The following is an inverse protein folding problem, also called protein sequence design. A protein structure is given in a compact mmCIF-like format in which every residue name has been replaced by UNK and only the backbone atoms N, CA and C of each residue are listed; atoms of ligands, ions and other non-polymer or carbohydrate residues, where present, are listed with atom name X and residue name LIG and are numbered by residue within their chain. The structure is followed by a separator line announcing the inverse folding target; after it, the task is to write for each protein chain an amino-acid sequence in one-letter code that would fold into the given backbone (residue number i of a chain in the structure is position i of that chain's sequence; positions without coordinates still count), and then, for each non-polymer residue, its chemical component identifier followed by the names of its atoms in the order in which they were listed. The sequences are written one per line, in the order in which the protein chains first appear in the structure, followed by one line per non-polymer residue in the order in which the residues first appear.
data_IF_751261516506
#
_entry.id   IF_751261516506
#
_cell.length_a   1.000
_cell.length_b   1.000
_cell.length_c   1.000
_cell.angle_alpha   90.00
_cell.angle_beta   90.00
_cell.angle_gamma   90.00
#
_symmetry.space_group_name_H-M   'P 1'
#
loop_
_entity.id
_entity.type
_entity.pdbx_description
1 polymer ?
#
# COMPACT_ATOMS: atom_id res chain seq x y z
N UNK A 1 -28.38 -24.18 12.13
CA UNK A 1 -28.62 -25.00 11.09
C UNK A 1 -29.39 -25.91 11.74
N UNK A 2 -30.60 -25.80 11.40
CA UNK A 2 -31.74 -27.26 11.66
C UNK A 2 -31.41 -28.01 10.48
N UNK A 3 -30.84 -29.43 11.79
CA UNK A 3 -30.76 -30.73 10.24
C UNK A 3 -31.97 -31.36 10.12
N UNK A 4 -32.12 -31.96 9.53
CA UNK A 4 -33.44 -33.04 9.28
C UNK A 4 -33.46 -34.39 10.39
N UNK A 5 -34.86 -34.44 10.47
CA UNK A 5 -34.64 -35.47 11.66
C UNK A 5 -34.08 -36.71 11.04
N UNK A 6 -33.60 -37.32 10.17
CA UNK A 6 -32.89 -38.35 9.76
C UNK A 6 -31.15 -38.41 10.17
N UNK A 7 -30.79 -37.18 9.54
CA UNK A 7 -29.47 -36.70 10.14
C UNK A 7 -29.15 -36.71 11.47
N UNK A 8 -30.07 -35.97 12.18
CA UNK A 8 -30.35 -36.15 13.72
C UNK A 8 -29.68 -37.42 14.23
N UNK A 9 -30.72 -38.41 13.69
CA UNK A 9 -30.72 -39.60 14.62
C UNK A 9 -29.62 -40.51 13.82
N UNK A 10 -28.76 -40.47 12.73
CA UNK A 10 -27.85 -41.49 12.06
C UNK A 10 -26.51 -40.57 12.39
N UNK A 11 -26.14 -39.24 12.65
CA UNK A 11 -25.25 -38.26 12.73
C UNK A 11 -24.32 -38.76 10.75
N UNK A 12 -25.37 -38.48 10.12
CA UNK A 12 -24.84 -38.20 8.55
C UNK A 12 -25.45 -36.79 8.37
N UNK A 13 -24.77 -35.95 7.69
CA UNK A 13 -24.94 -35.10 6.69
C UNK A 13 -25.07 -35.50 5.87
N UNK A 14 -26.25 -34.62 5.07
CA UNK A 14 -27.02 -34.91 3.58
C UNK A 14 -26.13 -33.52 2.92
N UNK A 15 -25.35 -33.51 2.10
CA UNK A 15 -24.45 -32.43 1.09
C UNK A 15 -25.67 -32.75 -0.06
N UNK A 16 -26.10 -31.57 -0.22
CA UNK A 16 -26.66 -31.52 -1.56
C UNK A 16 -26.21 -31.50 -2.69
N UNK A 17 -26.58 -32.67 -3.86
CA UNK A 17 -25.90 -32.84 -4.65
C UNK A 17 -25.84 -31.43 -5.86
N UNK A 18 -26.63 -30.36 -5.56
CA UNK A 18 -26.07 -29.60 -6.14
C UNK A 18 -24.70 -28.61 -6.42
N UNK A 19 -24.14 -29.13 -5.65
CA UNK A 19 -22.80 -28.15 -5.29
C UNK A 19 -21.96 -29.02 -6.57
N UNK A 20 -21.75 -30.18 -6.71
CA UNK A 20 -20.82 -31.28 -7.53
C UNK A 20 -21.48 -31.46 -8.57
N UNK A 21 -22.85 -31.19 -9.11
CA UNK A 21 -23.70 -31.04 -10.31
C UNK A 21 -24.20 -29.95 -10.66
N UNK A 22 -23.96 -28.45 -9.95
CA UNK A 22 -24.39 -27.28 -10.09
C UNK A 22 -23.31 -26.01 -10.77
N UNK A 23 -23.13 -25.55 -11.75
CA UNK A 23 -22.23 -24.21 -12.12
C UNK A 23 -21.66 -24.06 -13.19
N UNK A 24 -21.45 -23.20 -13.81
CA UNK A 24 -20.50 -23.35 -14.96
C UNK A 24 -19.31 -22.49 -13.93
N UNK A 25 -18.19 -23.04 -14.60
CA UNK A 25 -16.70 -23.29 -14.25
C UNK A 25 -16.45 -22.13 -13.69
N UNK A 26 -15.84 -21.65 -12.56
CA UNK A 26 -15.46 -19.83 -12.77
C UNK A 26 -14.22 -19.81 -13.86
N UNK A 27 -14.15 -18.46 -13.98
CA UNK A 27 -13.07 -18.46 -14.58
C UNK A 27 -11.56 -18.18 -14.42
N UNK A 28 -11.07 -18.01 -13.25
CA UNK A 28 -10.26 -18.69 -12.74
C UNK A 28 -10.01 -20.53 -12.61
N UNK A 29 -11.10 -21.21 -13.01
CA UNK A 29 -10.38 -22.56 -13.19
C UNK A 29 -10.52 -22.74 -14.50
N UNK A 30 -11.61 -21.93 -15.36
CA UNK A 30 -11.43 -21.75 -17.07
C UNK A 30 -9.71 -21.53 -17.43
N UNK A 31 -9.41 -20.31 -17.23
CA UNK A 31 -7.92 -19.54 -17.51
C UNK A 31 -7.09 -19.81 -16.67
N UNK A 32 -6.65 -20.63 -15.92
CA UNK A 32 -5.46 -20.77 -14.87
C UNK A 32 -4.44 -20.19 -15.50
N UNK A 33 -3.91 -19.65 -16.23
CA UNK A 33 -2.41 -19.08 -16.83
C UNK A 33 -2.68 -17.53 -16.80
N UNK A 34 -4.16 -17.17 -17.08
CA UNK A 34 -4.13 -15.25 -17.02
C UNK A 34 -4.58 -15.27 -16.02
N UNK A 35 -5.04 -16.56 -14.68
CA UNK A 35 -5.52 -15.68 -13.36
C UNK A 35 -3.94 -16.25 -12.48
N UNK A 36 -3.12 -16.86 -12.72
CA UNK A 36 -2.09 -16.62 -12.46
C UNK A 36 -1.34 -14.71 -12.71
N UNK A 37 -1.07 -14.68 -13.82
CA UNK A 37 -0.63 -13.03 -14.56
C UNK A 37 -1.70 -12.26 -13.75
N UNK A 38 -2.80 -12.66 -13.62
CA UNK A 38 -3.80 -11.51 -12.94
C UNK A 38 -2.91 -11.18 -11.27
N UNK A 39 -2.94 -12.46 -10.80
CA UNK A 39 -2.53 -12.61 -9.21
C UNK A 39 -1.06 -11.70 -9.17
N UNK A 40 -0.44 -11.86 -9.92
CA UNK A 40 1.31 -11.18 -9.95
C UNK A 40 0.70 -9.73 -10.01
N UNK A 41 0.09 -9.89 -11.08
CA UNK A 41 -0.26 -7.77 -11.27
C UNK A 41 -0.63 -7.22 -10.47
N UNK A 42 -1.79 -8.30 -9.10
CA UNK A 42 -2.84 -7.58 -8.10
C UNK A 42 -1.73 -7.34 -6.89
N UNK A 43 -0.93 -8.80 -6.81
CA UNK A 43 0.35 -8.68 -5.88
C UNK A 43 1.50 -7.48 -5.95
N UNK A 44 1.66 -6.85 -7.03
CA UNK A 44 2.86 -5.78 -7.42
C UNK A 44 1.85 -4.66 -6.66
N UNK A 45 0.45 -4.36 -6.73
CA UNK A 45 -0.35 -3.30 -6.23
C UNK A 45 -0.89 -3.69 -5.11
N UNK A 46 -0.57 -4.75 -4.56
CA UNK A 46 -1.17 -4.70 -2.66
C UNK A 46 -0.26 -4.49 -1.82
N UNK A 47 -1.15 -4.16 -0.91
CA UNK A 47 -1.23 -3.90 0.23
C UNK A 47 -1.69 -4.13 1.33
N UNK A 48 -1.08 -5.22 2.52
CA UNK A 48 -1.00 -5.71 3.71
C UNK A 48 -2.38 -5.33 4.56
N UNK A 49 -3.78 -5.40 4.62
CA UNK A 49 -4.43 -4.95 5.94
C UNK A 49 -3.70 -4.57 7.40
N UNK A 50 -3.62 -3.00 7.35
CA UNK A 50 -2.77 -2.62 8.54
C UNK A 50 -2.73 -3.21 9.40
N UNK A 51 -4.11 -3.78 10.10
CA UNK A 51 -4.69 -4.20 11.44
C UNK A 51 -3.98 -5.73 11.20
N UNK A 52 -3.46 -6.49 10.39
CA UNK A 52 -3.00 -7.77 10.11
C UNK A 52 -4.38 -8.46 10.75
N UNK A 53 -5.15 -8.29 11.23
CA UNK A 53 -7.00 -9.08 11.32
C UNK A 53 -7.15 -10.09 10.52
N UNK A 54 -7.00 -9.77 8.77
CA UNK A 54 -7.42 -10.51 8.00
C UNK A 54 -6.33 -10.48 7.26
N UNK A 55 -6.71 -11.73 5.85
CA UNK A 55 -5.20 -12.32 5.36
C UNK A 55 -6.01 -11.21 3.23
N UNK A 56 -6.88 -9.82 3.80
CA UNK A 56 -7.53 -9.73 3.07
C UNK A 56 -6.14 -8.29 2.31
N UNK A 57 -5.90 -8.49 1.11
CA UNK A 57 -4.73 -7.70 0.54
C UNK A 57 -5.59 -6.47 0.05
N UNK A 58 -5.59 -5.06 0.40
CA UNK A 58 -5.73 -3.62 -0.11
C UNK A 58 -4.95 -3.70 -1.40
N UNK A 59 -5.99 -3.33 -2.47
CA UNK A 59 -5.20 -3.19 -3.85
C UNK A 59 -5.48 -2.10 -4.20
N UNK A 60 -4.34 -1.16 -5.27
CA UNK A 60 -5.07 0.53 -6.10
C UNK A 60 -5.07 -0.42 -7.16
N UNK A 61 -5.43 -1.11 -7.84
CA UNK A 61 -5.80 -1.92 -9.21
C UNK A 61 -7.31 -1.88 -9.00
N UNK A 62 -7.65 -0.78 -10.09
CA UNK A 62 -9.23 -1.05 -10.37
C UNK A 62 -9.30 -2.26 -11.68
N UNK A 63 -10.34 -2.52 -11.70
CA UNK A 63 -10.86 -3.57 -12.63
C UNK A 63 -10.55 -3.48 -14.26
N UNK A 64 -10.36 -1.91 -15.05
CA UNK A 64 -10.54 -1.60 -15.49
C UNK A 64 -8.94 -1.49 -15.70
N UNK A 65 -7.87 -1.23 -15.00
CA UNK A 65 -6.67 -1.25 -14.89
C UNK A 65 -6.27 -3.14 -15.22
N UNK A 66 -6.86 -4.10 -14.75
CA UNK A 66 -6.43 -4.88 -14.41
C UNK A 66 -6.68 -5.28 -16.06
N UNK A 67 -7.66 -5.34 -16.87
CA UNK A 67 -8.42 -5.51 -17.71
C UNK A 67 -7.34 -4.89 -18.81
N UNK A 68 -6.66 -3.54 -18.69
CA UNK A 68 -5.50 -3.18 -20.02
C UNK A 68 -4.20 -4.00 -19.69
N UNK A 69 -3.77 -4.23 -18.36
CA UNK A 69 -2.55 -4.67 -18.03
C UNK A 69 -2.44 -5.97 -18.28
N UNK A 70 -3.23 -7.41 -18.43
CA UNK A 70 -4.06 -8.25 -19.35
C UNK A 70 -4.11 -8.48 -21.03
N UNK A 71 -4.70 -7.14 -21.36
CA UNK A 71 -4.44 -6.83 -22.84
C UNK A 71 -2.98 -6.57 -23.46
N UNK A 72 -2.09 -5.98 -22.12
CA UNK A 72 -1.32 -6.05 -22.17
C UNK A 72 0.02 -7.04 -22.73
N UNK A 73 -0.49 -8.00 -21.93
CA UNK A 73 0.31 -8.78 -21.76
C UNK A 73 -0.20 -9.80 -22.93
N UNK A 74 -0.82 -10.05 -24.12
CA UNK A 74 -1.09 -10.33 -25.02
C UNK A 74 -2.31 -11.14 -24.81
N UNK A 75 -3.17 -11.56 -23.86
CA UNK A 75 -4.30 -11.84 -23.92
C UNK A 75 -4.93 -11.90 -24.67
N UNK A 76 -6.39 -13.18 -25.11
CA UNK A 76 -7.33 -12.75 -26.06
C UNK A 76 -7.92 -11.99 -25.54
N UNK A 77 -9.22 -11.30 -26.32
CA UNK A 77 -10.04 -10.65 -25.56
C UNK A 77 -11.49 -11.56 -25.48
N UNK A 78 -11.49 -13.09 -25.68
CA UNK A 78 -12.41 -13.88 -25.21
C UNK A 78 -11.73 -14.63 -23.69
N UNK A 79 -10.76 -14.14 -22.99
CA UNK A 79 -10.19 -14.96 -22.36
C UNK A 79 -10.43 -13.43 -21.16
N UNK A 80 -10.69 -12.40 -21.79
CA UNK A 80 -10.18 -11.10 -20.87
C UNK A 80 -11.69 -10.88 -20.28
N UNK A 81 -12.01 -11.06 -18.57
CA UNK A 81 -13.58 -10.81 -18.15
C UNK A 81 -14.25 -9.26 -18.58
N UNK A 82 -15.12 -9.08 -18.48
CA UNK A 82 -16.07 -7.71 -18.38
C UNK A 82 -15.78 -7.11 -17.10
N UNK A 83 -15.66 -5.93 -17.02
CA UNK A 83 -14.77 -5.49 -15.87
C UNK A 83 -15.24 -5.40 -14.10
N UNK A 84 -17.25 -6.10 -14.67
CA UNK A 84 -18.06 -5.94 -13.06
C UNK A 84 -17.33 -7.37 -12.78
N UNK A 85 -17.10 -8.35 -14.01
CA UNK A 85 -16.69 -10.10 -13.50
C UNK A 85 -15.31 -9.75 -13.17
N UNK A 86 -14.84 -9.18 -13.73
CA UNK A 86 -13.41 -9.18 -12.73
C UNK A 86 -13.03 -8.19 -11.49
N UNK A 87 -13.97 -7.35 -11.38
CA UNK A 87 -13.86 -6.79 -9.82
C UNK A 87 -14.07 -7.93 -8.82
N UNK A 88 -15.37 -9.22 -9.82
CA UNK A 88 -15.49 -10.06 -8.39
C UNK A 88 -14.54 -10.98 -8.22
N UNK A 89 -13.91 -11.35 -9.59
CA UNK A 89 -12.66 -12.27 -9.47
C UNK A 89 -11.65 -11.76 -8.48
N UNK A 90 -11.15 -10.33 -8.94
CA UNK A 90 -10.03 -10.09 -7.82
C UNK A 90 -11.08 -10.27 -6.25
N UNK A 91 -11.91 -10.22 -5.84
CA UNK A 91 -12.50 -10.05 -4.45
C UNK A 91 -11.88 -11.63 -3.97
N UNK A 92 -12.64 -12.06 -4.98
CA UNK A 92 -12.72 -13.75 -5.04
C UNK A 92 -10.86 -14.71 -4.29
N UNK A 93 -10.25 -13.54 -5.29
CA UNK A 93 -9.06 -14.04 -5.32
C UNK A 93 -8.12 -13.52 -3.87
N UNK A 94 -9.13 -12.70 -2.63
CA UNK A 94 -9.23 -11.44 -1.77
C UNK A 94 -8.38 -10.34 -1.54
N UNK A 95 -8.64 -9.91 -3.57
CA UNK A 95 -7.75 -8.57 -3.42
C UNK A 95 -9.28 -7.46 -3.68
N UNK A 96 -9.28 -6.50 -2.16
CA UNK A 96 -10.43 -5.50 -2.32
C UNK A 96 -9.50 -4.43 -2.74
N UNK A 97 -10.26 -3.54 -3.42
CA UNK A 97 -10.24 -2.33 -3.97
C UNK A 97 -10.12 -1.36 -2.90
N UNK A 98 -9.30 -0.74 -2.35
CA UNK A 98 -9.00 0.36 -1.27
C UNK A 98 -8.16 1.82 -2.08
N UNK A 99 -9.07 2.80 -1.66
CA UNK A 99 -8.60 4.04 -1.86
C UNK A 99 -7.26 4.40 -1.35
N UNK A 100 -6.20 4.61 -1.65
CA UNK A 100 -5.49 4.69 -0.63
C UNK A 100 -5.40 6.42 -0.01
N UNK A 101 -5.49 6.64 1.32
CA UNK A 101 -5.81 7.91 2.01
C UNK A 101 -3.98 8.34 2.43
N UNK A 102 -3.64 9.19 2.28
CA UNK A 102 -2.46 9.47 3.30
C UNK A 102 -2.66 9.99 4.09
N UNK A 103 -1.81 9.27 5.07
CA UNK A 103 -2.04 9.64 6.76
C UNK A 103 -2.01 11.07 6.68
N UNK A 104 -3.00 11.88 7.54
CA UNK A 104 -2.97 13.19 7.54
C UNK A 104 -2.43 13.46 8.95
N UNK A 105 -0.94 13.48 9.41
CA UNK A 105 -0.12 14.30 10.31
C UNK A 105 -0.93 14.99 11.58
N UNK A 106 -1.54 14.29 12.82
CA UNK A 106 -2.10 15.00 13.67
C UNK A 106 -0.76 16.18 14.33
N UNK A 107 -0.41 17.60 13.99
CA UNK A 107 0.20 18.39 13.87
C UNK A 107 0.48 18.81 15.76
N UNK A 108 0.92 18.13 16.44
CA UNK A 108 0.43 18.24 18.11
C UNK A 108 1.24 19.90 18.28
N UNK A 109 0.20 20.80 18.93
CA UNK A 109 0.61 21.88 19.47
C UNK A 109 1.76 22.00 20.07
N UNK A 110 2.92 23.41 19.78
CA UNK A 110 3.63 23.63 20.55
C UNK A 110 3.68 23.60 22.02
N UNK A 111 3.97 22.69 23.06
CA UNK A 111 4.09 23.15 24.81
C UNK A 111 4.59 24.22 24.82
N UNK A 112 4.41 25.14 25.62
CA UNK A 112 5.08 26.08 26.38
C UNK A 112 6.68 25.26 26.98
N UNK A 113 7.55 25.75 26.76
CA UNK A 113 8.85 25.06 26.72
C UNK A 113 9.03 26.08 28.22
N UNK A 114 9.18 25.40 29.50
CA UNK A 114 9.37 25.96 30.86
C UNK A 114 10.97 26.60 30.49
N UNK A 115 10.90 27.95 30.92
CA UNK A 115 12.37 28.72 30.42
C UNK A 115 13.12 28.50 31.94
N UNK A 116 14.11 27.83 31.19
CA UNK A 116 15.53 27.55 32.30
C UNK A 116 15.52 29.46 33.33
N UNK A 117 15.22 28.61 34.66
CA UNK A 117 15.74 30.39 35.64
C UNK A 117 17.47 30.22 35.40
N UNK A 118 17.79 31.56 34.40
CA UNK A 118 19.28 31.66 34.19
C UNK A 118 19.55 32.51 36.11
N UNK A 119 20.47 31.44 36.40
CA UNK A 119 21.05 31.76 37.80
C UNK A 119 22.39 33.03 37.59
N UNK A 120 22.19 34.47 38.37
CA UNK A 120 22.90 35.82 37.99
C UNK A 120 24.17 35.55 37.92
N UNK A 121 24.82 36.27 36.84
CA UNK A 121 26.41 35.73 36.99
C UNK A 121 27.17 36.54 38.17
N UNK A 122 27.68 35.78 38.67
CA UNK A 122 28.70 36.07 39.75
C UNK A 122 29.96 36.31 38.91
N UNK A 123 30.36 38.00 39.18
CA UNK A 123 31.51 38.48 38.70
C UNK A 123 32.51 37.57 39.19
N UNK A 124 33.54 36.82 38.04
CA UNK A 124 34.82 37.08 39.06
C UNK A 124 35.87 37.16 37.38
N UNK A 125 36.82 38.08 37.93
CA UNK A 125 37.93 38.54 36.79
C UNK A 125 39.02 37.69 37.33
N UNK A 126 39.58 36.49 35.91
CA UNK A 126 40.90 36.57 36.16
C UNK A 126 40.92 35.45 34.76
N UNK A 127 41.31 36.21 33.32
CA UNK A 127 42.76 36.52 32.70
C UNK A 127 43.37 34.79 32.81
N UNK A 128 43.89 34.48 31.60
CA UNK A 128 44.60 33.98 30.89
C UNK A 128 44.48 32.29 30.97
N UNK A 129 44.34 31.60 29.91
CA UNK A 129 45.09 30.48 29.01
C UNK A 129 43.96 29.64 28.28
N UNK A 130 44.09 29.29 26.78
CA UNK A 130 43.53 28.20 26.13
C UNK A 130 42.42 28.95 24.98
N UNK A 131 42.41 29.28 23.93
CA UNK A 131 41.39 29.23 22.98
C UNK A 131 41.73 27.89 22.35
N UNK A 132 41.01 26.75 23.03
CA UNK A 132 40.51 25.35 22.17
C UNK A 132 39.62 26.06 21.28
N UNK A 133 40.34 26.76 19.83
CA UNK A 133 39.54 26.53 18.88
C UNK A 133 39.11 25.09 18.12
N UNK A 134 38.27 24.24 18.66
CA UNK A 134 37.39 23.11 18.56
C UNK A 134 36.62 23.82 17.03
N UNK A 135 37.33 23.21 15.75
CA UNK A 135 36.78 23.22 14.34
C UNK A 135 36.05 21.72 14.59
N UNK A 136 34.27 21.70 14.21
CA UNK A 136 33.60 21.07 13.98
C UNK A 136 33.42 21.29 12.75
N UNK A 137 33.90 20.10 11.67
CA UNK A 137 34.24 20.68 10.21
C UNK A 137 32.76 19.49 9.89
N UNK A 138 31.67 20.29 9.60
CA UNK A 138 30.34 19.30 9.66
C UNK A 138 30.33 20.12 7.63
N UNK A 139 30.96 19.41 6.68
CA UNK A 139 30.98 19.43 5.67
C UNK A 139 29.62 18.48 5.23
N UNK A 140 28.97 19.32 4.67
CA UNK A 140 27.66 18.96 4.03
C UNK A 140 28.23 18.52 2.47
N UNK A 141 28.16 17.60 2.19
CA UNK A 141 28.85 17.15 0.59
C UNK A 141 27.74 17.74 -0.33
N UNK A 142 27.19 18.37 -0.90
CA UNK A 142 25.84 18.09 -1.73
C UNK A 142 26.30 17.36 -3.03
N UNK A 143 25.67 16.28 -2.95
CA UNK A 143 25.45 15.65 -3.76
C UNK A 143 24.35 16.00 -4.78
N UNK A 144 24.51 16.17 -6.33
CA UNK A 144 23.47 17.38 -6.92
C UNK A 144 23.30 18.52 -6.92
N UNK A 145 22.85 18.99 -8.20
CA UNK A 145 22.59 20.22 -8.14
C UNK A 145 20.88 20.39 -7.93
N UNK A 146 20.71 20.51 -6.77
CA UNK A 146 19.55 20.95 -6.11
C UNK A 146 19.63 22.09 -5.65
N UNK A 147 18.61 23.10 -6.45
CA UNK A 147 18.22 24.59 -6.00
C UNK A 147 17.03 24.32 -4.94
N UNK A 148 17.38 24.95 -3.67
CA UNK A 148 16.89 25.12 -2.83
C UNK A 148 15.75 26.48 -2.52
N UNK A 149 14.64 25.48 -3.36
CA UNK A 149 13.50 26.71 -3.71
C UNK A 149 13.05 26.77 -4.96
N UNK A 150 11.86 25.61 -5.31
CA UNK A 150 11.74 25.86 -6.75
C UNK A 150 11.10 26.72 -7.40
N UNK A 151 11.94 27.23 -8.34
CA UNK A 151 11.06 28.04 -9.92
C UNK A 151 12.05 27.77 -11.39
N UNK A 152 11.85 26.66 -11.54
CA UNK A 152 12.56 26.53 -13.12
C UNK A 152 11.94 27.85 -13.61
N UNK A 153 12.30 28.78 -14.55
CA UNK A 153 12.15 29.80 -15.41
C UNK A 153 13.15 29.75 -16.40
N UNK A 154 13.21 29.06 -17.47
CA UNK A 154 13.47 28.99 -19.00
C UNK A 154 14.33 28.70 -19.03
N UNK A 155 14.89 27.73 -20.02
CA UNK A 155 15.86 28.01 -20.96
C UNK A 155 15.88 27.38 -22.71
N UNK A 156 15.70 28.01 -23.55
CA UNK A 156 15.14 27.50 -24.76
C UNK A 156 16.67 27.00 -25.45
N UNK A 157 16.79 25.77 -25.87
CA UNK A 157 17.81 25.86 -26.88
C UNK A 157 17.85 25.94 -28.05
N UNK A 158 18.75 26.49 -28.59
CA UNK A 158 19.31 27.65 -29.80
C UNK A 158 20.32 26.71 -30.41
N UNK A 159 20.04 25.94 -31.94
CA UNK A 159 21.07 25.05 -32.67
C UNK A 159 20.21 23.98 -32.88
#
# INVERSE_FOLDING_TARGET
MELGLAEKRTGITCIGAQAAYGGNKSWEERFPEAAASLREIAEMHAQQDPCFLTAIAYTRLTSVAAIEQLRSLDYPEEQVPAPSTMALILNRMGYRLRSVVKAKPQKKFPKQMPSSTTSKPTTDKQTAMLNALSMDCKATVNIGDFARWGSDKRRQPSQ
#
